data_IF_921337021443
#
_entry.id   IF_921337021443
#
_cell.length_a   1.000
_cell.length_b   1.000
_cell.length_c   1.000
_cell.angle_alpha   90.00
_cell.angle_beta   90.00
_cell.angle_gamma   90.00
#
_symmetry.space_group_name_H-M   'P 1'
#
loop_
_entity.id
_entity.type
_entity.pdbx_description
1 polymer ?
#
# COMPACT_ATOMS: atom_id res chain seq x y z
N UNK A 1 -23.98 10.01 1.03
CA UNK A 1 -23.45 9.90 -1.01
C UNK A 1 -22.73 8.38 -0.44
N UNK A 2 -23.53 7.72 -1.19
CA UNK A 2 -22.89 6.27 -1.07
C UNK A 2 -22.11 5.83 -2.06
N UNK A 3 -20.97 5.37 -1.32
CA UNK A 3 -19.12 5.29 -2.14
C UNK A 3 -19.40 3.59 -2.03
N UNK A 4 -20.05 3.03 -3.50
CA UNK A 4 -19.82 1.89 -4.15
C UNK A 4 -18.22 1.97 -4.89
N UNK A 5 -17.67 0.66 -4.28
CA UNK A 5 -16.21 0.94 -5.01
C UNK A 5 -16.81 0.01 -6.27
N UNK A 6 -16.92 0.61 -7.51
CA UNK A 6 -17.17 -0.36 -8.61
C UNK A 6 -15.36 -0.85 -9.00
N UNK A 7 -15.69 -1.57 -9.94
CA UNK A 7 -14.27 -2.40 -10.70
C UNK A 7 -13.29 -1.28 -11.14
N UNK A 8 -13.95 -0.17 -11.82
CA UNK A 8 -13.19 0.82 -12.53
C UNK A 8 -12.47 1.47 -11.46
N UNK A 9 -13.09 1.95 -10.06
CA UNK A 9 -12.10 2.73 -9.21
C UNK A 9 -11.43 2.09 -8.31
N UNK A 10 -11.49 -0.04 -8.55
CA UNK A 10 -10.61 -0.21 -7.92
C UNK A 10 -9.09 0.02 -8.96
N UNK A 11 -9.62 0.20 -10.56
CA UNK A 11 -8.27 0.05 -11.21
C UNK A 11 -7.79 1.38 -11.37
N UNK A 12 -8.66 2.52 -11.00
CA UNK A 12 -7.55 3.82 -10.71
C UNK A 12 -6.72 3.80 -9.44
N UNK A 13 -6.90 2.89 -8.31
CA UNK A 13 -6.06 2.88 -7.37
C UNK A 13 -5.46 2.14 -7.56
N UNK A 14 -4.83 1.18 -8.74
CA UNK A 14 -4.11 0.21 -9.04
C UNK A 14 -3.20 1.15 -10.38
N UNK A 15 -3.63 1.85 -10.98
CA UNK A 15 -2.87 3.35 -11.83
C UNK A 15 -1.32 3.29 -11.82
N UNK A 16 -1.12 3.82 -10.04
CA UNK A 16 0.12 3.75 -10.12
C UNK A 16 0.86 2.74 -9.61
N UNK A 17 0.51 1.87 -9.62
CA UNK A 17 1.32 0.39 -9.93
C UNK A 17 1.57 -0.30 -10.83
N UNK A 18 0.77 -0.01 -11.34
CA UNK A 18 0.54 -0.22 -12.97
C UNK A 18 1.92 0.06 -13.82
N UNK A 19 1.79 1.68 -13.23
CA UNK A 19 2.73 2.62 -14.27
C UNK A 19 3.78 2.51 -13.27
N UNK A 20 4.29 2.30 -12.78
CA UNK A 20 5.52 1.56 -11.59
C UNK A 20 5.98 0.41 -12.32
N UNK A 21 4.99 -0.87 -13.04
CA UNK A 21 5.69 -1.49 -13.26
C UNK A 21 5.86 -1.64 -15.19
N UNK A 22 5.23 -1.12 -15.77
CA UNK A 22 5.65 -0.70 -16.78
C UNK A 22 6.89 0.03 -16.93
N UNK A 23 6.88 0.90 -16.11
CA UNK A 23 7.84 1.81 -16.12
C UNK A 23 9.12 -0.11 -16.21
N UNK A 24 9.59 -0.59 -15.05
CA UNK A 24 10.50 -1.44 -15.37
C UNK A 24 10.59 -2.52 -16.21
N UNK A 25 9.44 -2.85 -17.02
CA UNK A 25 9.90 -3.63 -18.12
C UNK A 25 10.10 -2.94 -19.80
N UNK A 26 10.09 -1.52 -19.30
CA UNK A 26 10.96 -0.77 -20.47
C UNK A 26 12.34 -0.44 -20.29
N UNK A 27 13.04 -1.14 -18.33
CA UNK A 27 14.42 -1.11 -18.26
C UNK A 27 14.97 -2.02 -18.83
N UNK A 28 14.45 -3.68 -18.74
CA UNK A 28 15.58 -5.00 -19.24
C UNK A 28 16.38 -4.60 -19.82
N UNK A 29 16.03 -3.82 -20.90
CA UNK A 29 17.48 -3.00 -21.88
C UNK A 29 18.29 -2.27 -22.02
N UNK A 30 18.32 -1.31 -20.51
CA UNK A 30 19.11 -0.24 -20.29
C UNK A 30 20.03 -1.05 -19.56
N UNK A 31 21.61 -0.70 -19.83
CA UNK A 31 23.07 -1.28 -19.39
C UNK A 31 23.52 -0.31 -19.03
N UNK A 32 23.00 0.83 -18.25
CA UNK A 32 23.73 1.84 -17.64
C UNK A 32 23.35 2.01 -16.47
N UNK A 33 24.64 2.10 -15.23
CA UNK A 33 24.01 2.19 -13.46
C UNK A 33 23.37 3.15 -13.06
N UNK A 34 23.32 4.45 -13.86
CA UNK A 34 22.78 5.49 -12.48
C UNK A 34 21.41 5.75 -13.26
N UNK A 35 20.50 5.72 -14.66
CA UNK A 35 19.34 5.23 -14.63
C UNK A 35 18.97 4.13 -14.11
N UNK A 36 19.43 2.90 -13.44
CA UNK A 36 18.67 1.99 -12.96
C UNK A 36 18.40 3.07 -11.46
N UNK A 37 19.35 3.86 -10.69
CA UNK A 37 18.91 4.21 -9.98
C UNK A 37 18.07 4.42 -9.10
N UNK A 38 17.87 5.83 -11.06
CA UNK A 38 16.60 6.89 -10.41
C UNK A 38 15.39 5.92 -10.61
N UNK A 39 15.18 5.26 -11.69
CA UNK A 39 14.09 4.22 -12.29
C UNK A 39 13.71 3.61 -10.78
N UNK A 40 14.32 2.55 -10.34
CA UNK A 40 14.13 1.94 -8.85
C UNK A 40 13.51 2.78 -8.14
N UNK A 41 13.99 4.33 -7.42
CA UNK A 41 13.55 5.37 -6.92
C UNK A 41 11.61 5.59 -7.26
N UNK A 42 11.67 6.34 -8.24
CA UNK A 42 10.70 6.19 -8.99
C UNK A 42 9.36 5.17 -9.12
N UNK A 43 9.74 3.84 -8.99
CA UNK A 43 9.27 2.51 -8.80
C UNK A 43 8.55 2.64 -7.47
N UNK A 44 9.56 2.59 -6.29
CA UNK A 44 9.17 3.05 -4.97
C UNK A 44 8.32 3.76 -4.96
N UNK A 45 8.54 4.96 -5.51
CA UNK A 45 7.45 6.06 -5.17
C UNK A 45 6.44 5.61 -5.64
N UNK A 46 5.93 5.33 -7.00
CA UNK A 46 4.50 4.56 -7.38
C UNK A 46 3.68 3.64 -6.57
N UNK A 47 4.58 2.72 -6.12
CA UNK A 47 4.42 1.36 -5.37
C UNK A 47 3.48 2.00 -3.88
N UNK A 48 4.82 3.12 -3.53
CA UNK A 48 4.09 3.74 -1.48
C UNK A 48 2.66 4.27 -2.16
N UNK A 49 3.22 5.03 -3.50
CA UNK A 49 1.65 5.86 -4.13
C UNK A 49 0.01 4.82 -3.63
N UNK A 50 0.62 3.83 -4.52
CA UNK A 50 -0.40 3.08 -4.50
C UNK A 50 -0.55 2.22 -3.15
N UNK A 51 -0.27 2.00 -2.17
CA UNK A 51 -0.59 1.27 -1.26
C UNK A 51 -0.86 2.44 -0.13
N UNK A 52 -0.41 3.68 -0.30
CA UNK A 52 -0.62 4.92 0.70
C UNK A 52 -2.27 5.32 0.14
N UNK A 53 -2.96 5.24 -1.09
CA UNK A 53 -4.26 5.40 -1.70
C UNK A 53 -5.28 4.29 -0.59
N UNK A 54 -4.36 2.93 -0.91
CA UNK A 54 -5.44 1.82 -0.55
C UNK A 54 -5.74 1.61 0.48
N UNK A 55 -4.93 2.06 1.42
CA UNK A 55 -4.59 2.14 3.44
C UNK A 55 -5.71 3.54 3.26
N UNK A 56 -5.70 4.70 2.90
CA UNK A 56 -6.19 5.87 2.96
C UNK A 56 -7.78 5.65 2.68
N UNK A 57 -8.27 4.78 1.67
CA UNK A 57 -9.46 4.87 1.11
C UNK A 57 -10.09 3.41 1.93
N UNK A 58 -9.43 2.51 2.45
CA UNK A 58 -10.01 1.67 3.25
C UNK A 58 -10.52 2.04 4.69
N UNK A 59 -9.66 2.88 5.13
CA UNK A 59 -9.92 3.71 6.83
C UNK A 59 -10.98 4.43 6.38
N UNK A 60 -11.18 5.29 5.49
CA UNK A 60 -11.83 6.16 4.90
C UNK A 60 -13.45 5.18 4.60
N UNK A 61 -13.73 4.06 4.46
CA UNK A 61 -14.53 2.99 4.90
C UNK A 61 -14.76 2.60 5.60
N UNK A 62 -14.51 2.18 6.10
CA UNK A 62 -14.18 2.06 8.16
C UNK A 62 -14.78 2.94 9.03
N UNK A 63 -13.99 4.14 8.89
CA UNK A 63 -14.41 5.61 9.39
C UNK A 63 -16.11 5.94 9.26
N UNK A 64 -16.54 6.04 8.05
CA UNK A 64 -17.76 5.61 7.56
C UNK A 64 -18.90 4.74 8.06
N UNK A 65 -18.37 3.77 7.89
CA UNK A 65 -19.46 2.41 8.90
C UNK A 65 -19.45 2.56 10.49
N UNK A 66 -18.59 3.22 10.57
CA UNK A 66 -18.21 3.39 11.91
C UNK A 66 -19.20 4.43 12.60
N UNK A 67 -19.29 5.53 11.82
CA UNK A 67 -20.08 6.85 12.25
C UNK A 67 -21.42 7.06 11.69
N UNK A 68 -22.04 5.70 10.20
CA UNK A 68 -23.32 5.75 10.18
C UNK A 68 -23.69 4.63 11.36
N UNK A 69 -23.32 4.51 12.48
CA UNK A 69 -23.82 3.64 13.55
C UNK A 69 -24.07 4.48 15.08
N UNK A 70 -25.47 4.18 15.50
CA UNK A 70 -25.43 5.12 16.71
C UNK A 70 -24.43 4.45 17.79
N UNK A 71 -23.66 3.06 18.13
CA UNK A 71 -22.81 2.94 18.84
C UNK A 71 -21.30 3.32 18.30
N UNK A 72 -20.58 4.34 17.46
CA UNK A 72 -19.20 4.78 17.52
C UNK A 72 -18.63 4.43 18.74
N UNK A 73 -17.15 3.81 17.67
CA UNK A 73 -16.33 3.68 18.73
C UNK A 73 -15.08 4.55 18.01
N UNK A 74 -14.67 5.47 19.00
CA UNK A 74 -13.50 6.66 19.11
C UNK A 74 -12.33 5.83 18.85
N UNK A 75 -12.05 5.04 19.87
CA UNK A 75 -11.17 3.98 19.57
C UNK A 75 -11.01 3.31 18.39
N UNK A 76 -12.19 2.87 17.71
CA UNK A 76 -11.94 2.09 16.10
C UNK A 76 -11.48 3.24 15.20
N UNK A 77 -11.64 4.62 15.23
CA UNK A 77 -11.50 5.39 14.40
C UNK A 77 -9.75 6.29 14.40
N UNK A 78 -9.54 6.32 15.68
CA UNK A 78 -8.01 6.23 16.12
C UNK A 78 -6.69 5.39 15.65
N UNK A 79 -7.61 4.05 16.04
CA UNK A 79 -6.46 3.14 15.09
C UNK A 79 -6.88 3.04 13.89
N UNK A 80 -7.41 3.33 12.92
CA UNK A 80 -8.24 3.66 11.75
C UNK A 80 -7.04 4.65 10.69
N UNK A 81 -6.95 5.30 11.51
CA UNK A 81 -5.96 7.08 11.36
C UNK A 81 -4.57 6.48 11.61
N UNK A 82 -3.96 6.03 12.06
CA UNK A 82 -2.51 5.84 12.40
C UNK A 82 -1.92 5.31 11.29
N UNK A 83 -2.54 4.30 11.02
CA UNK A 83 -1.84 3.70 9.27
C UNK A 83 -2.02 4.63 8.39
N UNK A 84 -3.12 6.05 8.11
CA UNK A 84 -2.75 6.59 6.93
C UNK A 84 -2.21 7.32 7.77
N UNK A 85 -1.98 8.48 8.75
CA UNK A 85 -1.13 9.46 8.81
C UNK A 85 0.74 8.87 8.53
N UNK A 86 1.02 7.53 9.43
CA UNK A 86 2.30 6.66 8.88
C UNK A 86 2.28 7.02 7.38
N UNK A 87 1.70 6.09 6.50
CA UNK A 87 1.51 6.35 5.34
C UNK A 87 1.98 7.25 4.20
N UNK A 88 1.04 8.07 4.56
CA UNK A 88 1.53 9.92 4.02
C UNK A 88 2.59 10.52 4.56
N UNK A 89 2.81 10.17 6.08
CA UNK A 89 4.32 10.89 5.93
C UNK A 89 5.28 10.29 5.14
N UNK A 90 5.06 8.87 5.29
CA UNK A 90 6.13 7.68 4.66
C UNK A 90 6.25 8.28 3.19
N UNK A 91 4.87 7.93 2.08
CA UNK A 91 5.27 9.11 0.92
C UNK A 91 5.33 10.57 0.34
N UNK A 92 5.16 11.37 1.67
CA UNK A 92 6.10 12.68 1.92
C UNK A 92 7.56 12.46 1.71
N UNK A 93 8.28 11.60 2.60
CA UNK A 93 9.69 11.17 2.75
C UNK A 93 9.75 10.86 1.58
N UNK A 94 9.18 9.92 0.90
CA UNK A 94 9.17 8.98 -0.64
C UNK A 94 9.81 10.21 -1.64
N UNK A 95 8.94 11.58 -1.39
CA UNK A 95 8.63 12.49 -2.35
C UNK A 95 10.31 13.02 -2.50
N UNK A 96 10.05 13.80 -1.03
CA UNK A 96 11.25 14.87 -0.93
C UNK A 96 12.71 13.94 -1.00
N UNK A 97 12.93 12.69 -1.38
CA UNK A 97 14.15 11.53 -1.59
C UNK A 97 13.96 11.56 -3.21
N UNK A 98 12.92 11.57 -3.66
CA UNK A 98 12.83 11.07 -5.03
C UNK A 98 13.17 12.27 -5.85
N UNK A 99 12.16 13.37 -5.36
CA UNK A 99 12.29 14.30 -6.35
C UNK A 99 12.69 15.93 -6.03
N UNK A 100 12.78 15.90 -4.80
CA UNK A 100 13.16 17.58 -3.88
C UNK A 100 14.59 17.29 -3.90
N UNK A 101 15.41 16.29 -3.12
CA UNK A 101 17.06 16.31 -2.90
C UNK A 101 17.32 15.46 -4.17
N UNK A 102 17.32 15.39 -5.19
CA UNK A 102 18.43 14.38 -6.21
C UNK A 102 19.49 14.21 -6.13
N UNK A 103 20.34 15.15 -4.83
CA UNK A 103 21.70 15.86 -5.39
C UNK A 103 22.98 14.64 -4.29
N UNK A 104 23.44 14.20 -4.91
CA UNK A 104 24.76 13.71 -4.31
C UNK A 104 24.94 12.37 -3.38
N UNK A 105 25.62 11.61 -3.68
CA UNK A 105 26.16 10.64 -2.81
C UNK A 105 24.98 9.84 -2.17
N UNK A 106 24.89 8.85 -2.30
CA UNK A 106 25.49 7.61 -1.95
C UNK A 106 25.23 6.18 -3.17
N UNK A 107 26.15 5.62 -3.83
CA UNK A 107 25.74 4.57 -4.77
C UNK A 107 25.44 3.11 -3.94
N UNK A 108 24.07 3.24 -3.39
CA UNK A 108 23.98 2.24 -3.19
C UNK A 108 22.38 1.64 -3.70
N UNK A 109 22.44 0.51 -4.82
CA UNK A 109 21.36 0.14 -5.23
C UNK A 109 20.25 -0.26 -4.59
N UNK A 110 19.24 -0.15 -5.14
CA UNK A 110 17.76 -1.28 -4.48
C UNK A 110 16.97 -0.32 -3.06
N UNK A 111 15.76 -0.77 -2.85
CA UNK A 111 14.90 -0.75 -1.72
C UNK A 111 15.86 -0.84 -0.74
N UNK A 112 16.82 -1.62 -0.69
CA UNK A 112 17.04 -2.27 0.82
C UNK A 112 19.28 -1.91 0.52
N UNK A 113 19.10 -0.13 0.52
CA UNK A 113 19.99 0.22 1.48
C UNK A 113 20.52 -0.44 2.44
N UNK A 114 22.29 -1.30 2.57
CA UNK A 114 22.43 -2.21 3.17
C UNK A 114 21.24 -2.39 4.44
N UNK A 115 21.50 -3.85 4.91
CA UNK A 115 20.10 -4.59 6.22
C UNK A 115 20.73 -4.14 7.33
N UNK A 116 21.86 -2.62 7.42
CA UNK A 116 22.09 -2.13 8.81
C UNK A 116 20.58 -1.87 9.49
N UNK A 117 20.11 -2.59 10.13
CA UNK A 117 19.13 -2.57 11.14
C UNK A 117 19.03 -1.33 12.22
N UNK A 118 19.50 -0.43 11.25
CA UNK A 118 19.68 1.44 12.24
C UNK A 118 18.24 1.54 13.10
N UNK A 119 18.48 1.97 14.08
CA UNK A 119 17.02 2.09 15.01
C UNK A 119 15.88 2.46 14.04
N UNK A 120 16.14 3.62 13.33
CA UNK A 120 14.92 4.33 12.32
C UNK A 120 14.61 3.13 11.29
N UNK A 121 15.22 2.60 10.76
CA UNK A 121 14.68 1.57 9.56
C UNK A 121 14.10 0.44 10.33
N UNK A 122 14.46 0.15 11.55
CA UNK A 122 13.49 -0.73 12.74
C UNK A 122 12.60 -0.29 12.84
N UNK A 123 12.00 0.97 12.99
CA UNK A 123 10.64 1.71 13.27
C UNK A 123 9.95 1.39 12.35
N UNK A 124 10.63 2.06 11.19
CA UNK A 124 9.68 2.05 9.80
C UNK A 124 9.34 0.65 9.36
N UNK A 125 10.14 -0.18 9.88
CA UNK A 125 9.38 -1.67 9.34
C UNK A 125 8.47 -2.29 10.11
N UNK A 126 8.66 -2.36 11.61
CA UNK A 126 7.55 -2.09 12.77
C UNK A 126 5.95 -1.29 12.38
N UNK A 127 6.03 0.23 11.89
CA UNK A 127 5.15 0.67 12.01
C UNK A 127 4.59 0.84 10.47
N UNK A 128 5.39 -0.12 9.10
CA UNK A 128 4.37 -0.76 8.01
C UNK A 128 4.13 -2.02 8.42
N UNK A 129 4.52 -3.02 9.58
CA UNK A 129 4.08 -4.29 9.78
C UNK A 129 2.82 -3.89 10.41
N UNK A 130 2.69 -2.77 11.56
CA UNK A 130 1.45 -2.19 12.72
C UNK A 130 0.24 -1.75 11.20
N UNK A 131 0.91 -1.06 10.02
CA UNK A 131 -0.19 -0.63 9.38
C UNK A 131 -0.43 -2.13 8.37
N UNK A 132 0.68 -2.93 7.91
CA UNK A 132 -0.02 -4.09 7.50
C UNK A 132 -1.22 -4.88 7.76
N UNK A 133 -1.12 -4.88 9.72
CA UNK A 133 -2.37 -5.58 10.16
C UNK A 133 -3.52 -4.87 10.22
N UNK A 134 -3.09 -3.40 11.11
CA UNK A 134 -4.52 -2.96 10.53
C UNK A 134 -5.33 -2.33 9.90
N UNK A 135 -4.87 -2.38 8.56
CA UNK A 135 -4.90 -2.31 7.23
C UNK A 135 -5.88 -3.75 6.46
N UNK A 136 -4.71 -4.95 6.62
CA UNK A 136 -5.90 -6.15 6.32
C UNK A 136 -6.26 -6.90 7.50
N UNK A 137 -5.94 -6.56 8.86
CA UNK A 137 -7.32 -7.47 9.89
C UNK A 137 -7.83 -6.94 10.34
N UNK A 138 -7.80 -5.71 10.66
CA UNK A 138 -7.99 -5.24 11.83
C UNK A 138 -9.23 -4.36 11.50
N UNK A 139 -8.77 -3.27 10.34
CA UNK A 139 -10.73 -2.90 9.93
C UNK A 139 -11.50 -3.98 9.29
N UNK A 140 -11.35 -4.60 8.31
CA UNK A 140 -11.98 -5.55 7.88
C UNK A 140 -12.75 -6.36 8.80
N UNK A 141 -11.94 -6.96 9.69
CA UNK A 141 -12.32 -7.91 11.10
C UNK A 141 -13.83 -7.08 11.73
N UNK A 142 -13.16 -5.99 12.47
CA UNK A 142 -14.13 -5.41 12.79
C UNK A 142 -15.68 -4.70 12.09
N UNK A 143 -15.20 -4.35 11.31
CA UNK A 143 -16.83 -4.10 10.09
C UNK A 143 -17.62 -5.13 10.08
N UNK A 144 -16.63 -6.02 9.74
CA UNK A 144 -17.38 -7.87 9.46
C UNK A 144 -18.35 -8.27 10.32
N UNK A 145 -17.78 -7.91 11.93
CA UNK A 145 -18.11 -8.45 13.51
C UNK A 145 -19.65 -7.36 14.18
N UNK A 146 -19.16 -6.27 13.53
CA UNK A 146 -20.27 -5.16 13.71
C UNK A 146 -21.91 -5.61 12.48
N UNK A 147 -21.38 -5.83 11.75
CA UNK A 147 -22.52 -6.28 10.07
C UNK A 147 -23.53 -7.58 11.03
N UNK A 148 -22.28 -8.48 10.83
CA UNK A 148 -23.21 -9.73 12.13
C UNK A 148 -24.34 -9.29 13.19
N UNK A 149 -23.89 -8.56 14.27
CA UNK A 149 -24.80 -8.08 15.05
C UNK A 149 -25.70 -7.29 14.60
N UNK A 150 -26.56 -6.92 13.41
CA UNK A 150 -27.12 -6.20 12.73
C UNK A 150 -28.40 -7.39 12.61
N UNK A 151 -29.70 -6.67 13.19
CA UNK A 151 -30.63 -8.10 13.22
C UNK A 151 -31.50 -8.16 12.01
N UNK A 152 -31.80 -7.31 11.39
CA UNK A 152 -32.37 -6.57 9.91
C UNK A 152 -31.51 -7.11 9.08
N UNK A 153 -32.12 -8.18 8.12
CA UNK A 153 -31.29 -8.83 6.79
C UNK A 153 -31.16 -8.02 5.53
N UNK A 154 -32.03 -7.15 5.49
CA UNK A 154 -31.80 -5.94 4.42
C UNK A 154 -30.74 -5.22 4.55
N UNK A 155 -30.50 -4.79 6.11
CA UNK A 155 -29.55 -3.53 6.48
C UNK A 155 -28.58 -4.22 6.30
N UNK A 156 -28.22 -5.39 6.71
CA UNK A 156 -27.21 -6.23 7.42
C UNK A 156 -26.82 -6.70 5.51
N UNK A 157 -27.55 -6.88 4.56
CA UNK A 157 -26.49 -7.06 2.94
C UNK A 157 -26.43 -5.75 2.39
N UNK A 158 -27.18 -4.52 2.73
CA UNK A 158 -26.40 -3.15 2.31
C UNK A 158 -25.71 -2.65 2.72
N UNK A 159 -25.34 -3.47 4.13
CA UNK A 159 -23.95 -2.72 4.87
C UNK A 159 -22.76 -3.91 4.11
N UNK A 160 -23.07 -5.12 3.92
CA UNK A 160 -22.08 -5.63 3.58
C UNK A 160 -21.48 -5.70 1.69
N UNK A 161 -22.49 -5.12 1.04
CA UNK A 161 -22.43 -4.92 -0.02
C UNK A 161 -21.40 -3.34 -0.01
N UNK A 162 -22.22 -2.36 0.61
CA UNK A 162 -21.85 -0.90 0.67
C UNK A 162 -19.98 -1.10 1.48
N UNK A 163 -19.45 -1.65 2.28
CA UNK A 163 -18.53 -1.45 3.02
C UNK A 163 -17.70 -2.92 3.05
N UNK A 164 -18.40 -4.26 3.31
CA UNK A 164 -17.75 -5.18 3.72
C UNK A 164 -16.67 -5.61 2.30
N UNK A 165 -17.80 -5.66 1.34
CA UNK A 165 -17.10 -6.21 -0.05
C UNK A 165 -15.98 -5.66 -0.41
N UNK A 166 -16.38 -4.10 -0.45
CA UNK A 166 -15.09 -3.12 -1.19
C UNK A 166 -14.14 -3.80 -0.04
N UNK A 167 -14.13 -2.99 0.99
CA UNK A 167 -13.09 -3.87 1.99
C UNK A 167 -12.38 -5.05 1.77
N UNK A 168 -12.89 -6.06 1.15
CA UNK A 168 -12.51 -7.16 0.76
C UNK A 168 -11.58 -7.49 -0.66
N UNK A 169 -12.41 -6.36 -1.08
CA UNK A 169 -11.51 -6.81 -2.59
C UNK A 169 -10.43 -5.79 -2.71
N UNK A 170 -10.68 -4.70 -1.98
CA UNK A 170 -9.12 -3.74 -1.54
C UNK A 170 -7.85 -4.82 -1.25
N UNK A 171 -8.34 -5.58 0.34
CA UNK A 171 -7.27 -6.71 0.44
C UNK A 171 -6.61 -7.38 -0.13
N UNK A 172 -7.51 -8.23 -1.09
CA UNK A 172 -7.29 -9.46 -2.21
C UNK A 172 -6.11 -8.89 -3.03
N UNK A 173 -6.40 -7.45 -3.49
CA UNK A 173 -5.58 -6.35 -4.34
C UNK A 173 -4.59 -6.33 -4.09
N UNK A 174 -4.45 -5.34 -2.50
CA UNK A 174 -3.03 -5.09 -1.63
C UNK A 174 -1.94 -6.58 -1.79
N UNK A 175 -2.85 -7.58 -1.32
CA UNK A 175 -1.86 -8.90 -1.26
C UNK A 175 -1.42 -9.43 -2.49
N UNK A 176 -2.18 -9.13 -3.47
CA UNK A 176 -1.58 -9.07 -5.15
C UNK A 176 -0.27 -8.38 -5.60
N UNK A 177 -0.80 -6.97 -5.07
CA UNK A 177 0.02 -6.01 -5.40
C UNK A 177 1.26 -5.77 -5.10
N UNK A 178 1.34 -7.00 -3.51
CA UNK A 178 2.14 -7.04 -2.45
C UNK A 178 3.16 -8.29 -3.20
N UNK A 179 2.26 -9.27 -3.24
CA UNK A 179 3.03 -10.25 -3.62
C UNK A 179 3.89 -10.62 -5.59
N UNK A 180 3.13 -9.62 -6.13
CA UNK A 180 3.82 -9.70 -7.51
C UNK A 180 4.89 -8.36 -7.06
N UNK A 181 5.04 -7.43 -6.23
CA UNK A 181 6.28 -6.56 -6.20
C UNK A 181 7.36 -7.69 -5.90
N UNK A 182 7.20 -8.49 -5.00
CA UNK A 182 8.40 -9.67 -4.52
C UNK A 182 8.64 -10.44 -5.50
N UNK A 183 8.09 -10.99 -6.51
CA UNK A 183 8.34 -12.17 -7.50
C UNK A 183 9.09 -10.84 -8.39
N UNK A 184 8.92 -9.99 -8.56
CA UNK A 184 9.29 -8.87 -9.62
C UNK A 184 10.74 -8.61 -9.01
N UNK A 185 10.63 -8.44 -8.20
CA UNK A 185 12.03 -8.03 -6.88
C UNK A 185 13.25 -9.37 -7.05
N UNK A 186 12.67 -10.48 -6.91
CA UNK A 186 13.23 -12.15 -7.43
C UNK A 186 13.79 -12.11 -8.51
N UNK A 187 13.10 -11.91 -9.34
CA UNK A 187 13.36 -11.98 -10.40
C UNK A 187 14.30 -11.30 -11.68
N UNK A 188 14.07 -9.48 -10.28
CA UNK A 188 15.20 -8.65 -10.57
C UNK A 188 16.59 -9.03 -10.50
N UNK A 189 16.87 -9.65 -9.38
CA UNK A 189 17.46 -10.06 -8.61
C UNK A 189 18.53 -11.29 -9.24
N UNK A 190 17.33 -12.08 -9.44
CA UNK A 190 18.19 -13.69 -10.65
C UNK A 190 18.86 -13.24 -11.40
N UNK A 191 18.27 -12.25 -12.35
CA UNK A 191 18.71 -12.10 -13.63
C UNK A 191 19.90 -10.81 -13.55
N UNK A 192 19.87 -10.47 -12.90
CA UNK A 192 21.19 -9.20 -12.46
C UNK A 192 22.46 -10.16 -12.01
N UNK A 193 22.14 -10.87 -10.87
CA UNK A 193 23.28 -11.66 -10.44
C UNK A 193 23.41 -12.88 -11.82
N UNK A 194 22.75 -13.48 -12.47
CA UNK A 194 22.68 -14.45 -13.28
C UNK A 194 23.67 -13.72 -14.86
N UNK A 195 23.35 -12.98 -15.14
CA UNK A 195 24.14 -12.09 -15.77
C UNK A 195 25.78 -11.32 -15.49
N UNK A 196 25.68 -11.04 -14.21
CA UNK A 196 26.98 -10.88 -13.63
C UNK A 196 27.98 -12.02 -13.42
N UNK A 197 27.59 -12.85 -13.52
CA UNK A 197 27.97 -14.18 -13.15
C UNK A 197 28.88 -15.08 -14.64
N UNK A 198 28.65 -14.44 -15.55
CA UNK A 198 29.13 -14.99 -16.89
C UNK A 198 30.31 -13.64 -17.20
#
# INVERSE_FOLDING_TARGET
MKIRLNYWQLLLLLLPFIAGITLNFKYFTHTVPFTYLLDARVMNFFLTLSMCLMVCYQAYLGINFNNSRPNRSEWFNFNAYIPVVFNVAYLLYEICFTWILPVHNHLSPGPIKKSDLNPTSLVIIVLLIQTAITFLFVNTQYVSKRIKLITDIEQREDAKIDFLNPMRKLLKLSIIVVASSLLISIMVDIITFGVMSK
#
